data_IF_881481031125
#
_entry.id   IF_881481031125
#
_cell.length_a   1.000
_cell.length_b   1.000
_cell.length_c   1.000
_cell.angle_alpha   90.00
_cell.angle_beta   90.00
_cell.angle_gamma   90.00
#
_symmetry.space_group_name_H-M   'P 1'
#
loop_
_entity.id
_entity.type
_entity.pdbx_description
1 polymer ?
#
# COMPACT_ATOMS: atom_id res chain seq x y z
N UNK A 1 14.75 -12.68 23.54
CA UNK A 1 14.94 -13.65 22.84
C UNK A 1 13.94 -13.20 21.99
N UNK A 2 12.67 -14.05 22.51
CA UNK A 2 11.49 -14.28 21.74
C UNK A 2 11.06 -12.84 20.96
N UNK A 3 10.74 -11.78 21.41
CA UNK A 3 10.57 -10.63 21.03
C UNK A 3 10.90 -10.08 19.99
N UNK A 4 12.52 -10.16 20.32
CA UNK A 4 12.94 -9.74 18.99
C UNK A 4 13.30 -10.47 17.63
N UNK A 5 12.43 -11.82 17.86
CA UNK A 5 11.95 -12.86 16.98
C UNK A 5 10.59 -12.31 16.03
N UNK A 6 9.71 -11.97 17.04
CA UNK A 6 8.25 -11.44 16.98
C UNK A 6 8.36 -10.12 15.68
N UNK A 7 9.62 -8.92 16.07
CA UNK A 7 9.63 -7.60 15.76
C UNK A 7 10.48 -8.15 14.89
N UNK A 8 11.60 -8.55 14.73
CA UNK A 8 11.80 -9.12 13.27
C UNK A 8 10.72 -9.69 11.89
N UNK A 9 10.44 -10.59 12.73
CA UNK A 9 9.34 -11.44 11.59
C UNK A 9 8.08 -9.81 10.78
N UNK A 10 7.91 -9.52 12.04
CA UNK A 10 7.13 -8.02 11.63
C UNK A 10 7.42 -7.29 10.59
N UNK A 11 8.86 -6.57 10.76
CA UNK A 11 9.34 -5.64 10.33
C UNK A 11 9.70 -6.46 8.83
N UNK A 12 10.67 -7.32 8.68
CA UNK A 12 10.96 -8.21 7.82
C UNK A 12 9.73 -8.15 6.31
N UNK A 13 8.92 -8.99 7.27
CA UNK A 13 7.92 -9.49 6.29
C UNK A 13 7.08 -8.10 5.58
N UNK A 14 7.34 -6.90 6.01
CA UNK A 14 6.63 -5.87 6.24
C UNK A 14 7.80 -5.13 5.26
N UNK A 15 8.82 -4.81 5.68
CA UNK A 15 9.98 -4.85 4.37
C UNK A 15 9.64 -5.42 3.04
N UNK A 16 9.77 -6.72 2.80
CA UNK A 16 9.52 -7.96 2.25
C UNK A 16 8.75 -6.89 1.28
N UNK A 17 7.11 -6.61 1.65
CA UNK A 17 5.70 -6.57 1.10
C UNK A 17 6.15 -4.92 0.38
N UNK A 18 6.87 -3.99 1.04
CA UNK A 18 7.45 -3.09 0.44
C UNK A 18 8.46 -2.78 -0.79
N UNK A 19 9.47 -4.15 -0.80
CA UNK A 19 10.37 -4.20 -1.86
C UNK A 19 9.91 -4.97 -3.00
N UNK A 20 8.57 -5.60 -2.62
CA UNK A 20 8.51 -6.56 -4.05
C UNK A 20 7.13 -5.72 -4.74
N UNK A 21 6.20 -4.47 -3.51
CA UNK A 21 5.71 -3.21 -4.61
C UNK A 21 6.56 -2.39 -5.11
N UNK A 22 7.89 -2.33 -4.48
CA UNK A 22 9.10 -1.47 -5.57
C UNK A 22 9.23 -2.12 -6.49
N UNK A 23 9.64 -3.56 -7.05
CA UNK A 23 10.03 -4.17 -8.26
C UNK A 23 8.89 -4.20 -9.20
N UNK A 24 8.11 -4.69 -8.61
CA UNK A 24 6.29 -4.55 -9.47
C UNK A 24 6.20 -3.16 -9.75
N UNK A 25 6.52 -2.26 -9.50
CA UNK A 25 6.11 -1.00 -9.51
C UNK A 25 7.15 -0.59 -10.69
N UNK A 26 8.17 -1.37 -10.85
CA UNK A 26 9.27 -1.05 -11.88
C UNK A 26 8.67 -1.64 -12.98
N UNK A 27 8.58 -2.81 -12.50
CA UNK A 27 8.10 -4.17 -13.98
C UNK A 27 6.56 -3.38 -14.34
N UNK A 28 6.07 -2.63 -14.03
CA UNK A 28 4.71 -2.18 -13.93
C UNK A 28 4.55 -1.02 -15.52
N UNK A 29 3.64 -1.79 -16.56
CA UNK A 29 3.72 -1.36 -17.66
C UNK A 29 3.01 0.18 -18.12
N UNK A 30 2.16 0.07 -17.20
CA UNK A 30 1.36 1.67 -17.23
C UNK A 30 0.99 2.01 -15.85
N UNK A 31 0.51 3.68 -15.99
CA UNK A 31 0.32 4.02 -14.44
C UNK A 31 -0.50 3.63 -13.62
N UNK A 32 -1.83 2.39 -13.79
CA UNK A 32 -2.81 2.37 -13.74
C UNK A 32 -2.45 0.88 -12.85
N UNK A 33 -0.95 0.04 -13.56
CA UNK A 33 -0.94 -0.82 -13.05
C UNK A 33 -0.12 -0.73 -11.68
N UNK A 34 1.02 0.70 -11.96
CA UNK A 34 1.75 1.27 -10.98
C UNK A 34 1.20 1.49 -9.84
N UNK A 35 -0.20 1.96 -9.52
CA UNK A 35 -0.75 2.65 -8.28
C UNK A 35 -1.24 1.40 -7.90
N UNK A 36 -1.64 0.36 -8.66
CA UNK A 36 -2.54 -0.90 -8.08
C UNK A 36 -1.71 -1.53 -7.00
N UNK A 37 -0.12 -1.60 -7.48
CA UNK A 37 1.18 -2.20 -6.66
C UNK A 37 1.67 -2.14 -5.81
N UNK A 38 1.16 -0.46 -5.92
CA UNK A 38 1.67 1.04 -4.79
C UNK A 38 0.77 0.37 -2.98
N UNK A 39 -0.11 -0.44 -3.58
CA UNK A 39 -1.04 -0.73 -2.32
C UNK A 39 -0.58 -1.36 -1.44
N UNK A 40 -0.63 -2.42 -1.80
CA UNK A 40 0.38 -3.40 -1.07
C UNK A 40 2.01 -2.92 -0.04
N UNK A 41 2.73 -2.11 -0.74
CA UNK A 41 3.39 -1.48 0.31
C UNK A 41 3.32 -0.28 1.33
N UNK A 42 2.16 0.21 1.17
CA UNK A 42 1.29 1.23 1.93
C UNK A 42 0.17 0.82 3.23
N UNK A 43 -0.31 -0.89 2.37
CA UNK A 43 -2.05 -1.12 3.55
C UNK A 43 -1.52 -2.46 4.01
N UNK A 44 -0.25 -3.08 3.71
CA UNK A 44 0.52 -4.30 4.57
C UNK A 44 1.61 -3.67 4.97
N UNK A 45 2.51 -3.14 3.89
CA UNK A 45 4.03 -3.33 4.14
C UNK A 45 4.14 -2.18 5.84
N UNK A 46 3.59 -0.99 5.00
CA UNK A 46 4.02 -0.09 6.35
C UNK A 46 3.20 -0.31 8.16
N UNK A 47 2.49 -0.93 7.60
CA UNK A 47 1.52 -0.96 8.98
C UNK A 47 2.20 -2.18 10.03
N UNK A 48 2.37 -3.04 9.03
CA UNK A 48 3.52 -4.24 9.93
C UNK A 48 4.59 -3.81 10.50
N UNK A 49 5.64 -2.97 9.59
CA UNK A 49 6.87 -2.43 10.13
C UNK A 49 6.25 -1.37 11.58
N UNK A 50 5.37 -0.43 11.48
CA UNK A 50 5.14 0.23 12.88
C UNK A 50 3.95 -1.11 13.56
N UNK A 51 3.43 -1.82 13.52
CA UNK A 51 3.34 -2.98 14.80
C UNK A 51 4.36 -3.62 15.21
N UNK A 52 5.41 -3.85 14.48
CA UNK A 52 6.68 -4.36 14.20
C UNK A 52 7.72 -2.93 15.68
N UNK A 53 7.49 -1.86 15.37
CA UNK A 53 8.20 -1.16 15.82
C UNK A 53 7.45 -0.63 17.43
N UNK A 54 5.85 -0.91 17.79
CA UNK A 54 4.96 -0.69 18.52
C UNK A 54 5.96 -1.72 20.03
N UNK A 55 5.79 -3.20 19.29
CA UNK A 55 6.06 -4.37 20.08
C UNK A 55 7.58 -4.23 20.74
N UNK A 56 7.88 -3.61 19.54
CA UNK A 56 9.87 -3.24 20.19
C UNK A 56 9.67 -2.13 21.51
N UNK A 57 8.76 -1.44 21.30
CA UNK A 57 8.92 -0.16 21.84
C UNK A 57 7.89 -0.54 23.56
N UNK A 58 7.31 -1.10 23.08
CA UNK A 58 7.23 -1.34 24.70
C UNK A 58 7.30 -2.56 25.27
N UNK A 59 8.53 -3.56 24.51
CA UNK A 59 9.57 -4.18 25.22
C UNK A 59 10.64 -3.36 25.78
N UNK A 60 10.79 -2.57 25.50
CA UNK A 60 12.30 -1.63 26.21
C UNK A 60 11.87 -0.28 27.23
N UNK A 61 10.71 0.18 26.75
CA UNK A 61 10.43 1.22 27.43
C UNK A 61 9.40 1.01 28.50
N UNK A 62 8.00 0.05 28.46
CA UNK A 62 7.03 -0.27 28.40
C UNK A 62 6.01 0.01 27.85
N UNK A 63 4.55 -0.04 28.38
CA UNK A 63 3.61 0.22 28.13
C UNK A 63 2.90 1.56 28.00
N UNK A 64 2.89 2.40 27.00
CA UNK A 64 2.28 3.90 26.89
C UNK A 64 1.09 3.78 25.65
N UNK A 65 -0.07 4.47 26.40
CA UNK A 65 -1.54 4.91 26.05
C UNK A 65 -0.68 5.74 24.77
N UNK A 66 0.09 6.76 24.72
CA UNK A 66 0.49 7.48 23.80
C UNK A 66 1.06 6.72 22.44
N UNK A 67 2.18 5.81 23.15
CA UNK A 67 2.61 5.37 21.48
C UNK A 67 1.77 4.47 21.04
N UNK A 68 0.76 3.84 21.78
CA UNK A 68 -0.64 3.20 21.11
C UNK A 68 -1.21 3.73 20.16
N UNK A 69 -1.36 4.99 20.92
CA UNK A 69 -2.49 5.95 19.58
C UNK A 69 -1.57 6.20 18.37
N UNK A 70 -0.61 6.56 18.87
CA UNK A 70 0.60 7.36 17.72
C UNK A 70 0.62 6.09 16.41
N UNK A 71 0.51 4.98 17.07
CA UNK A 71 0.91 3.63 15.76
C UNK A 71 -0.55 3.56 15.02
N UNK A 72 -1.78 3.79 15.91
CA UNK A 72 -3.01 3.58 15.31
C UNK A 72 -3.23 4.46 14.62
N UNK A 73 -3.06 5.94 14.77
CA UNK A 73 -2.98 6.82 13.83
C UNK A 73 -2.23 6.97 12.62
N UNK A 74 -1.22 6.14 12.61
CA UNK A 74 -0.28 5.90 11.67
C UNK A 74 -0.79 4.59 10.93
N UNK A 75 -1.35 3.50 11.47
CA UNK A 75 -1.92 2.94 10.30
C UNK A 75 -2.69 3.11 9.82
N UNK A 76 -3.85 3.86 10.56
CA UNK A 76 -5.32 4.61 9.80
C UNK A 76 -5.17 5.49 8.57
N UNK A 77 -4.02 6.18 8.82
CA UNK A 77 -3.14 7.29 8.05
C UNK A 77 -2.61 6.14 6.60
N UNK A 78 -1.99 5.52 6.84
CA UNK A 78 -1.56 4.91 5.45
C UNK A 78 -2.82 3.95 4.84
N UNK A 79 -3.89 3.39 5.49
CA UNK A 79 -5.12 2.72 4.90
C UNK A 79 -5.57 4.53 4.23
N UNK A 80 -6.25 5.14 5.01
CA UNK A 80 -6.98 6.48 4.41
C UNK A 80 -6.14 6.69 3.25
N UNK A 81 -4.36 7.42 3.25
CA UNK A 81 -3.91 7.81 2.51
C UNK A 81 -3.71 6.83 1.04
N UNK A 82 -3.41 5.44 1.33
CA UNK A 82 -3.69 4.33 0.32
C UNK A 82 -4.82 4.59 -0.67
N UNK A 83 -5.87 4.66 0.21
CA UNK A 83 -7.33 4.86 -0.74
C UNK A 83 -7.52 5.84 -1.82
N UNK A 84 -7.35 7.20 -0.52
CA UNK A 84 -7.29 8.92 -1.50
C UNK A 84 -6.40 9.00 -2.52
N UNK A 85 -5.18 8.31 -2.01
CA UNK A 85 -4.00 8.73 -3.36
C UNK A 85 -4.50 7.33 -4.55
N UNK A 86 -4.63 6.52 -4.48
CA UNK A 86 -5.17 5.05 -5.43
C UNK A 86 -6.31 6.24 -6.60
N UNK A 87 -7.62 6.34 -5.63
CA UNK A 87 -8.82 7.11 -6.25
C UNK A 87 -7.67 8.29 -7.03
N UNK A 88 -7.22 9.21 -6.28
CA UNK A 88 -7.06 10.27 -7.39
C UNK A 88 -5.49 10.09 -8.66
N UNK A 89 -5.01 9.31 -8.21
CA UNK A 89 -4.16 9.00 -9.36
C UNK A 89 -4.57 8.16 -10.31
N UNK A 90 -5.48 7.33 -10.27
CA UNK A 90 -5.93 6.72 -11.17
C UNK A 90 -7.24 7.25 -12.08
N UNK A 91 -7.87 8.03 -11.25
CA UNK A 91 -8.58 9.52 -12.14
C UNK A 91 -7.86 10.46 -12.83
N UNK A 92 -6.52 10.59 -12.62
CA UNK A 92 -5.46 11.51 -13.22
C UNK A 92 -4.64 11.03 -14.33
N UNK A 93 -4.44 9.42 -13.91
CA UNK A 93 -3.80 8.57 -15.01
C UNK A 93 -4.46 7.97 -15.96
N UNK A 94 -5.86 8.29 -16.11
CA UNK A 94 -7.08 8.02 -17.32
C UNK A 94 -7.20 9.36 -18.26
N UNK A 95 -7.61 10.49 -16.87
CA UNK A 95 -7.57 11.34 -17.53
C UNK A 95 -6.48 12.24 -18.45
N UNK A 96 -5.55 12.07 -17.93
CA UNK A 96 -4.56 12.25 -18.70
C UNK A 96 -3.79 11.98 -20.41
N UNK A 97 -4.87 10.99 -20.67
CA UNK A 97 -4.70 10.37 -21.94
C UNK A 97 -3.58 9.73 -22.17
N UNK A 98 -3.00 9.22 -21.19
CA UNK A 98 -1.84 8.34 -21.13
C UNK A 98 -1.90 6.83 -21.19
N UNK A 99 -1.16 6.08 -22.05
CA UNK A 99 -1.08 4.96 -22.96
C UNK A 99 -1.54 3.94 -21.86
N UNK A 100 -2.31 3.45 -21.74
CA UNK A 100 -2.54 1.84 -21.13
C UNK A 100 -2.29 1.07 -22.00
N UNK A 101 -1.56 0.05 -20.83
CA UNK A 101 -0.91 -1.51 -21.29
C UNK A 101 -2.08 -2.17 -22.14
N UNK A 102 -2.34 -2.50 -23.48
CA UNK A 102 -3.00 -3.27 -24.40
C UNK A 102 -3.40 -4.39 -23.74
N UNK A 103 -2.88 -5.32 -22.96
CA UNK A 103 -3.36 -6.35 -22.34
C UNK A 103 -3.99 -6.04 -21.35
N UNK A 104 -4.38 -4.82 -20.76
CA UNK A 104 -5.61 -4.67 -19.92
C UNK A 104 -7.21 -4.39 -20.46
N UNK A 105 -7.52 -5.71 -20.60
CA UNK A 105 -8.60 -5.75 -21.18
C UNK A 105 -9.64 -6.78 -20.44
N UNK A 106 -11.07 -6.58 -20.18
CA UNK A 106 -11.82 -5.23 -20.97
C UNK A 106 -11.60 -3.90 -20.60
N UNK A 107 -11.16 -2.74 -21.43
CA UNK A 107 -11.17 -1.70 -20.88
C UNK A 107 -12.97 -1.10 -21.47
N UNK A 108 -14.04 -1.04 -20.97
CA UNK A 108 -14.98 -0.38 -20.61
C UNK A 108 -15.07 0.47 -20.73
N UNK A 109 -14.03 1.82 -19.96
CA UNK A 109 -14.41 2.85 -20.29
C UNK A 109 -13.51 3.70 -21.44
N UNK A 110 -13.00 3.35 -21.96
CA UNK A 110 -12.26 3.38 -23.61
C UNK A 110 -13.03 2.82 -24.33
N UNK A 111 -14.21 2.37 -24.29
CA UNK A 111 -15.11 1.74 -24.82
C UNK A 111 -16.03 2.62 -25.01
N UNK A 112 -16.95 2.85 -26.12
CA UNK A 112 -18.24 3.91 -25.85
C UNK A 112 -19.60 3.02 -25.48
N UNK A 113 -20.28 3.86 -24.70
CA UNK A 113 -21.23 2.86 -24.19
C UNK A 113 -22.45 2.30 -24.51
N UNK A 114 -22.30 0.43 -24.41
CA UNK A 114 -23.33 -0.05 -25.44
C UNK A 114 -24.38 0.61 -25.28
N UNK A 115 -25.05 1.00 -26.31
CA UNK A 115 -26.59 1.39 -26.38
C UNK A 115 -27.04 0.24 -26.55
N UNK A 116 -28.04 -0.06 -25.35
CA UNK A 116 -28.79 -0.84 -25.43
C UNK A 116 -28.91 -2.31 -24.27
N UNK A 117 -28.83 -2.26 -23.09
CA UNK A 117 -29.30 -3.06 -22.54
C UNK A 117 -30.98 -2.68 -21.49
#
# INVERSE_FOLDING_TARGET
MVVTVIVGLLCLTGALFVLVSAVAMLKARDGLSRINVLSAATGLGMPLIVAGALVQDIATNGFDWVDLVKALIAVLGFVIMSSVASNNLGRAAYRSGAAIDPATRPNELAEEPRTGA
#
